data_IF_807920632672
#
_entry.id   IF_807920632672
#
_cell.length_a   1.000
_cell.length_b   1.000
_cell.length_c   1.000
_cell.angle_alpha   90.00
_cell.angle_beta   90.00
_cell.angle_gamma   90.00
#
_symmetry.space_group_name_H-M   'P 1'
#
loop_
_entity.id
_entity.type
_entity.pdbx_description
1 polymer ?
#
# COMPACT_ATOMS: atom_id res chain seq x y z
N UNK A 1 -6.16 -32.41 -47.02
CA UNK A 1 -7.22 -32.68 -48.00
C UNK A 1 -7.41 -30.59 -48.52
N UNK A 2 -7.20 -30.48 -50.00
CA UNK A 2 -7.64 -29.32 -50.09
C UNK A 2 -9.08 -29.67 -50.40
N UNK A 3 -9.56 -28.77 -50.57
CA UNK A 3 -9.71 -28.37 -52.72
C UNK A 3 -9.73 -27.30 -52.98
N UNK A 4 -8.79 -26.75 -53.97
CA UNK A 4 -9.01 -25.80 -55.26
C UNK A 4 -10.52 -26.22 -55.53
N UNK A 5 -11.18 -25.60 -56.59
CA UNK A 5 -10.93 -25.46 -58.06
C UNK A 5 -10.11 -23.99 -58.20
N UNK A 6 -9.47 -23.92 -59.42
CA UNK A 6 -9.21 -24.19 -60.44
C UNK A 6 -9.89 -23.61 -61.94
N UNK A 7 -9.29 -23.59 -63.05
CA UNK A 7 -9.13 -22.88 -64.26
C UNK A 7 -9.65 -21.52 -64.49
N UNK A 8 -9.05 -20.54 -65.66
CA UNK A 8 -8.06 -21.17 -66.73
C UNK A 8 -7.40 -20.05 -67.43
N UNK A 9 -5.97 -20.14 -67.82
CA UNK A 9 -5.26 -19.54 -68.86
C UNK A 9 -4.92 -18.65 -69.82
N UNK A 10 -3.91 -18.47 -70.27
CA UNK A 10 -3.55 -17.87 -71.66
C UNK A 10 -2.73 -16.39 -71.20
N UNK A 11 -1.25 -16.28 -71.77
CA UNK A 11 -0.79 -17.24 -72.20
C UNK A 11 -0.02 -16.42 -73.55
N UNK A 12 0.97 -15.40 -73.33
CA UNK A 12 1.60 -15.17 -75.07
C UNK A 12 1.97 -13.75 -74.66
N UNK A 13 3.67 -13.33 -74.44
CA UNK A 13 4.54 -13.33 -75.71
C UNK A 13 4.51 -12.09 -76.16
N UNK A 14 5.59 -11.38 -76.37
CA UNK A 14 6.59 -11.46 -76.73
C UNK A 14 7.86 -10.35 -77.60
N UNK A 15 9.13 -10.19 -77.43
CA UNK A 15 9.66 -8.94 -78.59
C UNK A 15 9.10 -7.40 -77.85
N UNK A 16 10.20 -6.67 -78.13
CA UNK A 16 11.74 -6.69 -78.31
C UNK A 16 12.10 -6.01 -79.13
N UNK A 17 13.20 -4.82 -79.36
CA UNK A 17 13.46 -3.77 -80.14
C UNK A 17 12.87 -2.27 -80.26
N UNK A 18 13.86 -1.50 -80.81
CA UNK A 18 15.10 -0.86 -80.40
C UNK A 18 15.18 0.83 -81.07
N UNK A 19 15.53 1.73 -80.21
CA UNK A 19 16.49 2.64 -80.77
C UNK A 19 15.50 3.76 -80.98
N UNK A 20 15.29 5.14 -81.43
CA UNK A 20 16.75 5.76 -81.18
C UNK A 20 16.29 7.43 -80.70
N UNK A 21 17.62 8.07 -80.24
CA UNK A 21 18.15 9.47 -79.90
C UNK A 21 16.47 10.72 -80.90
N UNK A 22 16.43 11.90 -80.30
CA UNK A 22 17.24 13.01 -80.40
C UNK A 22 16.85 14.14 -79.52
N UNK A 23 17.54 14.93 -78.72
CA UNK A 23 18.00 16.08 -78.28
C UNK A 23 16.67 17.08 -77.16
N UNK A 24 17.47 17.71 -76.58
CA UNK A 24 17.01 18.97 -76.09
C UNK A 24 15.76 19.29 -75.01
N UNK A 25 16.45 19.16 -73.81
CA UNK A 25 15.82 20.90 -73.02
C UNK A 25 16.35 20.00 -71.37
N UNK A 26 17.08 21.08 -70.39
CA UNK A 26 17.07 21.51 -68.76
C UNK A 26 16.95 22.63 -68.69
N UNK A 27 17.03 23.14 -67.58
CA UNK A 27 16.36 22.52 -66.36
C UNK A 27 14.85 22.95 -65.63
N UNK A 28 14.18 22.24 -65.39
CA UNK A 28 13.24 23.02 -64.81
C UNK A 28 12.47 22.57 -63.27
N UNK A 29 12.90 22.42 -62.52
CA UNK A 29 12.78 20.87 -61.30
C UNK A 29 13.45 21.06 -59.54
N UNK A 30 12.76 22.66 -58.92
CA UNK A 30 13.19 22.67 -57.66
C UNK A 30 12.67 21.17 -56.92
N UNK A 31 13.23 20.42 -55.60
CA UNK A 31 12.96 19.37 -55.04
C UNK A 31 12.13 19.52 -54.51
N UNK A 32 11.55 18.07 -54.19
CA UNK A 32 10.68 17.71 -53.26
C UNK A 32 10.85 16.24 -52.99
N UNK A 33 12.51 16.08 -52.37
CA UNK A 33 12.73 14.96 -51.46
C UNK A 33 11.26 14.48 -50.70
N UNK A 34 10.88 13.50 -50.63
CA UNK A 34 10.10 13.25 -49.52
C UNK A 34 11.27 12.41 -48.21
N UNK A 35 10.56 13.41 -47.11
CA UNK A 35 11.72 13.04 -45.98
C UNK A 35 11.30 13.47 -44.41
N UNK A 36 9.91 13.83 -44.14
CA UNK A 36 9.42 14.02 -43.26
C UNK A 36 9.14 12.67 -42.07
N UNK A 37 9.59 11.92 -42.27
CA UNK A 37 8.91 10.35 -41.62
C UNK A 37 10.14 10.09 -40.15
N UNK A 38 11.28 10.26 -40.34
CA UNK A 38 12.50 10.04 -39.34
C UNK A 38 13.00 11.19 -38.38
N UNK A 39 12.65 12.47 -38.87
CA UNK A 39 13.29 13.21 -38.48
C UNK A 39 12.44 13.95 -36.87
N UNK A 40 11.33 13.86 -36.31
CA UNK A 40 11.26 13.48 -35.02
C UNK A 40 11.34 13.39 -33.89
N UNK A 41 11.68 11.89 -34.26
CA UNK A 41 12.23 11.12 -33.28
C UNK A 41 13.04 10.91 -32.30
N UNK A 42 13.86 12.13 -32.78
CA UNK A 42 15.45 12.39 -31.85
C UNK A 42 15.20 13.51 -31.14
N UNK A 43 13.78 14.49 -31.57
CA UNK A 43 13.38 15.62 -30.29
C UNK A 43 12.44 14.78 -29.72
N UNK A 44 11.85 13.96 -30.12
CA UNK A 44 10.76 13.62 -28.64
C UNK A 44 11.58 12.25 -28.14
N UNK A 45 12.36 12.13 -28.17
CA UNK A 45 13.49 11.10 -26.95
C UNK A 45 13.87 12.55 -25.94
N UNK A 46 13.71 13.63 -26.57
CA UNK A 46 14.38 14.30 -25.56
C UNK A 46 13.12 15.44 -24.72
N UNK A 47 12.43 15.44 -25.63
CA UNK A 47 11.34 16.34 -24.99
C UNK A 47 10.28 15.90 -23.89
N UNK A 48 10.84 15.21 -22.77
CA UNK A 48 10.50 14.54 -21.57
C UNK A 48 10.74 15.32 -20.57
N UNK A 49 9.50 15.79 -20.05
CA UNK A 49 9.44 16.99 -18.56
C UNK A 49 10.37 15.95 -17.42
N UNK A 50 11.78 15.94 -17.59
CA UNK A 50 12.44 15.19 -16.49
C UNK A 50 13.25 16.80 -16.29
N UNK A 51 12.89 16.57 -14.81
CA UNK A 51 13.95 17.51 -14.04
C UNK A 51 15.41 16.97 -14.13
N UNK A 52 16.64 17.31 -14.20
CA UNK A 52 17.75 17.07 -14.50
C UNK A 52 18.09 15.82 -15.11
N UNK A 53 19.35 16.33 -16.46
CA UNK A 53 20.09 15.40 -17.13
C UNK A 53 20.14 14.37 -16.59
N UNK A 54 20.45 13.74 -15.37
CA UNK A 54 21.62 13.11 -14.60
C UNK A 54 20.96 11.54 -14.25
N UNK A 55 19.66 11.85 -14.90
CA UNK A 55 18.74 10.68 -14.28
C UNK A 55 18.22 10.18 -15.88
N UNK A 56 18.99 10.36 -16.83
CA UNK A 56 18.87 9.46 -18.05
C UNK A 56 19.25 7.75 -17.56
N UNK A 57 17.97 7.15 -18.51
CA UNK A 57 18.70 5.55 -18.15
C UNK A 57 20.17 5.10 -19.43
N UNK A 58 20.91 4.57 -18.39
CA UNK A 58 22.42 3.77 -19.89
C UNK A 58 21.49 3.43 -21.05
N UNK A 59 20.74 2.80 -21.27
CA UNK A 59 19.92 2.12 -22.41
C UNK A 59 19.79 3.26 -23.32
N UNK A 60 18.86 4.35 -22.61
CA UNK A 60 18.02 5.86 -23.84
C UNK A 60 20.00 6.28 -24.52
N UNK A 61 20.65 6.30 -23.60
CA UNK A 61 22.16 6.73 -23.51
C UNK A 61 22.77 5.79 -25.01
N UNK A 62 22.37 4.75 -24.71
CA UNK A 62 23.32 3.91 -25.75
C UNK A 62 22.47 3.61 -26.88
N UNK A 63 21.84 4.17 -27.36
CA UNK A 63 20.42 3.93 -28.23
C UNK A 63 21.20 5.48 -29.09
N UNK A 64 21.25 6.53 -28.32
CA UNK A 64 21.65 7.78 -29.00
C UNK A 64 22.98 7.87 -29.95
N UNK A 65 23.99 6.74 -29.20
CA UNK A 65 25.21 6.23 -29.43
C UNK A 65 25.45 5.45 -30.80
N UNK A 66 24.02 4.69 -31.59
CA UNK A 66 24.48 4.44 -32.33
C UNK A 66 24.41 5.28 -33.87
N UNK A 67 25.10 5.51 -34.45
CA UNK A 67 25.31 6.51 -35.28
C UNK A 67 24.09 6.78 -36.59
N UNK A 68 23.64 6.26 -36.77
CA UNK A 68 22.28 6.40 -37.92
C UNK A 68 21.55 7.72 -37.27
N UNK A 69 21.39 7.40 -35.93
CA UNK A 69 20.21 8.47 -35.26
C UNK A 69 20.51 9.64 -35.49
N UNK A 70 21.72 10.63 -35.58
CA UNK A 70 22.36 11.67 -35.82
C UNK A 70 22.29 12.01 -37.77
N UNK A 71 22.50 11.19 -38.07
CA UNK A 71 22.94 11.52 -39.84
C UNK A 71 21.16 12.15 -40.08
N UNK A 72 20.03 11.83 -39.95
CA UNK A 72 18.82 11.58 -40.29
C UNK A 72 18.39 13.01 -40.06
N UNK A 73 18.96 13.33 -38.89
CA UNK A 73 18.04 14.88 -37.82
C UNK A 73 18.68 16.05 -38.67
N UNK A 74 17.77 16.69 -38.67
CA UNK A 74 18.04 17.82 -39.20
C UNK A 74 19.07 18.90 -37.91
N UNK A 75 19.63 19.46 -38.68
CA UNK A 75 20.94 20.63 -38.40
C UNK A 75 20.47 21.75 -37.26
N UNK A 76 18.97 22.30 -37.59
CA UNK A 76 18.23 23.32 -36.32
C UNK A 76 18.07 22.29 -34.98
N UNK A 77 17.47 21.01 -35.39
CA UNK A 77 16.99 20.44 -34.27
C UNK A 77 18.88 20.08 -33.68
N UNK A 78 19.75 19.45 -33.90
CA UNK A 78 20.64 19.51 -33.35
C UNK A 78 21.22 20.71 -32.76
N UNK A 79 21.21 22.35 -33.13
CA UNK A 79 21.44 23.13 -32.40
C UNK A 79 20.37 23.11 -31.43
N UNK A 80 19.41 23.43 -31.66
CA UNK A 80 18.27 23.28 -30.37
C UNK A 80 19.07 22.80 -29.43
N UNK A 81 18.90 21.03 -29.13
CA UNK A 81 19.61 20.51 -28.30
C UNK A 81 20.95 20.82 -27.52
N UNK A 82 21.72 21.22 -28.71
CA UNK A 82 23.02 21.16 -27.94
C UNK A 82 22.78 22.82 -27.14
N UNK A 83 21.87 23.66 -27.46
CA UNK A 83 21.65 24.92 -26.71
C UNK A 83 20.74 24.63 -25.50
N UNK A 84 20.29 24.16 -25.27
CA UNK A 84 19.37 23.29 -24.06
C UNK A 84 20.29 22.39 -23.18
N UNK A 85 20.90 21.89 -23.34
CA UNK A 85 22.38 21.31 -22.50
C UNK A 85 23.26 22.26 -21.97
N UNK A 86 23.82 23.62 -22.85
CA UNK A 86 24.50 24.56 -22.28
C UNK A 86 23.81 25.08 -21.23
N UNK A 87 21.99 25.88 -21.30
CA UNK A 87 21.73 26.35 -20.65
C UNK A 87 21.35 25.76 -19.27
N UNK A 88 21.44 24.47 -19.32
CA UNK A 88 21.00 23.52 -18.26
C UNK A 88 22.52 23.79 -17.38
N UNK A 89 23.85 23.68 -18.27
CA UNK A 89 25.59 24.01 -17.24
C UNK A 89 25.26 25.18 -17.34
N UNK A 90 24.53 26.24 -17.14
CA UNK A 90 24.91 27.59 -17.12
C UNK A 90 24.19 28.21 -15.94
N UNK A 91 22.44 27.61 -15.74
CA UNK A 91 22.14 27.86 -14.52
C UNK A 91 22.05 27.03 -13.57
N UNK A 92 22.61 25.68 -13.74
CA UNK A 92 23.02 24.86 -12.52
C UNK A 92 24.26 25.11 -12.14
N UNK A 93 24.54 25.16 -11.18
CA UNK A 93 25.89 25.64 -10.39
C UNK A 93 26.69 24.39 -9.94
N UNK A 94 26.75 23.42 -10.84
CA UNK A 94 27.50 22.20 -11.06
C UNK A 94 29.08 22.52 -11.60
N UNK A 95 29.85 22.18 -10.77
CA UNK A 95 31.46 22.95 -11.29
C UNK A 95 32.17 21.46 -12.27
N UNK A 96 31.17 20.76 -12.42
CA UNK A 96 31.50 19.62 -13.31
C UNK A 96 30.31 19.07 -14.27
N UNK A 97 30.44 19.18 -15.27
CA UNK A 97 29.85 18.90 -16.80
C UNK A 97 29.74 16.92 -16.23
N UNK A 98 29.11 15.92 -16.21
CA UNK A 98 29.40 14.66 -16.26
C UNK A 98 29.78 14.40 -17.47
N UNK A 99 30.62 13.48 -17.48
CA UNK A 99 31.60 13.02 -19.23
C UNK A 99 30.24 12.26 -19.87
N UNK A 100 29.51 12.09 -19.89
CA UNK A 100 28.43 11.49 -20.39
C UNK A 100 27.82 12.40 -21.51
N UNK A 101 27.67 13.30 -20.91
CA UNK A 101 26.93 14.64 -21.41
C UNK A 101 28.01 15.63 -22.65
N UNK A 102 29.39 15.58 -22.04
CA UNK A 102 30.16 15.73 -22.85
C UNK A 102 30.81 14.87 -23.89
N UNK A 103 30.78 13.83 -23.67
CA UNK A 103 30.81 12.67 -25.13
C UNK A 103 29.56 13.22 -25.77
N UNK A 104 28.50 13.52 -25.55
CA UNK A 104 27.18 13.43 -26.60
C UNK A 104 27.52 14.59 -27.16
N UNK A 105 27.90 15.81 -26.07
CA UNK A 105 28.22 17.41 -27.89
C UNK A 105 28.84 17.35 -28.43
N UNK A 106 29.98 16.51 -28.09
CA UNK A 106 31.31 16.20 -28.74
C UNK A 106 30.95 15.58 -30.58
N UNK A 107 30.09 14.33 -30.06
CA UNK A 107 29.21 13.95 -31.01
C UNK A 107 28.28 14.84 -31.97
N UNK A 108 27.61 15.63 -31.11
CA UNK A 108 26.70 16.46 -31.80
C UNK A 108 27.87 17.30 -32.74
N UNK A 109 28.56 18.51 -32.16
CA UNK A 109 29.50 18.95 -32.56
C UNK A 109 29.89 18.64 -33.79
N UNK A 110 30.97 17.31 -33.96
CA UNK A 110 31.61 16.47 -34.78
C UNK A 110 30.84 16.26 -36.32
N UNK A 111 29.67 15.72 -35.96
CA UNK A 111 28.57 16.30 -37.11
C UNK A 111 28.04 17.03 -37.70
N UNK A 112 27.81 18.39 -36.70
CA UNK A 112 27.41 20.00 -37.80
C UNK A 112 28.40 19.97 -38.21
N UNK A 113 29.91 20.11 -37.47
CA UNK A 113 30.82 20.25 -38.54
C UNK A 113 31.31 19.82 -39.91
N UNK A 114 31.23 18.27 -39.69
CA UNK A 114 31.36 17.18 -41.23
C UNK A 114 29.57 17.86 -42.43
N UNK A 115 28.79 18.45 -41.85
CA UNK A 115 27.87 18.62 -42.63
C UNK A 115 27.92 20.40 -43.08
N UNK A 116 28.31 21.09 -42.52
CA UNK A 116 28.86 22.09 -42.75
C UNK A 116 29.86 22.54 -43.71
N UNK A 117 31.43 20.98 -43.66
CA UNK A 117 32.22 21.32 -44.36
C UNK A 117 31.87 20.48 -46.01
N UNK A 118 30.71 19.46 -45.87
CA UNK A 118 30.04 18.73 -47.34
C UNK A 118 29.08 19.52 -47.86
N UNK A 119 28.66 20.71 -47.26
CA UNK A 119 27.86 22.05 -47.90
C UNK A 119 29.14 23.02 -48.32
N UNK A 120 30.18 23.48 -47.72
CA UNK A 120 30.65 24.06 -48.37
C UNK A 120 31.50 23.43 -49.66
N UNK A 121 31.82 22.33 -49.99
CA UNK A 121 32.75 21.38 -50.77
C UNK A 121 31.30 21.29 -51.70
N UNK A 122 30.49 21.71 -51.53
CA UNK A 122 29.27 21.53 -52.54
C UNK A 122 29.32 23.12 -53.20
N UNK A 123 28.91 23.89 -52.39
CA UNK A 123 29.01 25.17 -52.85
C UNK A 123 30.18 25.68 -54.31
N UNK A 124 31.30 25.05 -53.77
CA UNK A 124 32.64 25.91 -54.49
C UNK A 124 32.43 24.51 -55.48
N UNK A 125 31.67 23.48 -55.74
CA UNK A 125 31.46 22.87 -56.96
C UNK A 125 30.67 23.66 -57.78
N UNK A 126 29.32 23.96 -57.20
CA UNK A 126 28.75 24.85 -58.40
C UNK A 126 29.10 26.20 -58.45
N UNK A 127 29.98 26.91 -57.80
CA UNK A 127 30.42 27.90 -58.47
C UNK A 127 31.77 27.43 -59.65
N UNK A 128 32.47 26.86 -59.32
CA UNK A 128 33.40 26.23 -60.55
C UNK A 128 32.27 25.64 -61.84
N UNK A 129 31.31 25.31 -61.61
CA UNK A 129 30.17 25.12 -62.78
C UNK A 129 30.09 26.34 -63.73
N UNK A 130 29.08 27.06 -62.42
CA UNK A 130 28.73 28.59 -63.18
C UNK A 130 29.85 29.61 -64.13
N UNK A 131 31.31 29.75 -63.27
CA UNK A 131 32.07 30.18 -64.05
C UNK A 131 32.59 29.47 -65.58
N UNK A 132 32.45 28.27 -65.95
CA UNK A 132 33.05 27.86 -67.23
C UNK A 132 31.81 28.03 -67.74
N UNK A 133 30.11 28.49 -67.36
CA UNK A 133 29.18 28.47 -68.52
C UNK A 133 29.94 30.21 -68.94
N UNK A 134 29.73 30.74 -68.11
CA UNK A 134 29.95 32.16 -68.17
C UNK A 134 31.16 32.62 -69.22
N UNK A 135 32.43 32.38 -69.15
CA UNK A 135 33.22 31.61 -70.39
C UNK A 135 32.93 31.43 -71.67
N UNK A 136 32.17 30.87 -71.90
CA UNK A 136 31.22 29.73 -73.13
C UNK A 136 30.37 30.71 -73.44
N UNK A 137 29.87 31.53 -72.63
CA UNK A 137 28.73 32.28 -73.55
C UNK A 137 29.83 33.96 -73.69
N UNK A 138 30.31 34.07 -73.33
CA UNK A 138 31.46 35.22 -73.28
C UNK A 138 32.32 34.89 -74.85
N UNK A 139 32.39 33.82 -74.77
CA UNK A 139 32.96 33.42 -75.93
C UNK A 139 32.51 33.03 -77.62
N UNK A 140 30.91 32.78 -77.66
CA UNK A 140 29.99 33.33 -78.40
C UNK A 140 29.61 34.10 -78.94
N UNK A 141 29.78 35.09 -78.15
CA UNK A 141 29.30 36.67 -78.50
C UNK A 141 30.11 37.66 -79.51
N UNK A 142 31.39 36.62 -78.47
CA UNK A 142 32.72 37.51 -79.65
C UNK A 142 32.75 37.13 -81.37
N UNK A 143 32.16 35.92 -81.46
CA UNK A 143 31.96 34.98 -82.71
C UNK A 143 31.12 36.14 -83.72
N UNK A 144 29.86 36.19 -83.11
CA UNK A 144 28.77 37.25 -83.26
C UNK A 144 29.33 38.45 -83.61
N UNK A 145 29.87 39.22 -82.64
CA UNK A 145 30.55 40.25 -83.52
C UNK A 145 31.66 40.52 -84.29
N UNK A 146 32.47 39.52 -84.45
CA UNK A 146 33.20 39.40 -85.69
C UNK A 146 32.55 38.98 -86.88
N UNK A 147 31.27 38.08 -87.13
CA UNK A 147 30.46 37.70 -88.35
C UNK A 147 29.58 39.52 -88.53
N UNK A 148 28.77 40.47 -87.39
CA UNK A 148 28.63 41.13 -87.79
C UNK A 148 29.37 42.33 -88.60
N UNK A 149 30.79 42.52 -88.90
CA UNK A 149 31.73 43.46 -88.94
C UNK A 149 32.39 43.06 -90.55
N UNK A 150 32.19 41.60 -90.61
CA UNK A 150 32.19 41.09 -92.45
C UNK A 150 31.14 41.66 -93.30
N UNK A 151 30.09 41.12 -92.84
CA UNK A 151 28.68 41.93 -93.58
C UNK A 151 29.09 43.09 -93.85
N UNK A 152 29.33 43.92 -93.47
CA UNK A 152 29.17 45.61 -93.35
C UNK A 152 30.47 45.91 -94.71
N UNK A 153 31.74 45.08 -94.67
CA UNK A 153 32.65 45.00 -96.09
C UNK A 153 32.14 44.88 -97.43
N UNK A 154 31.36 43.60 -97.34
CA UNK A 154 30.68 43.19 -98.86
C UNK A 154 30.05 44.15 -99.07
N UNK A 155 29.01 44.59 -98.32
CA UNK A 155 27.85 45.63 -98.92
C UNK A 155 28.46 47.11 -99.32
N UNK A 156 29.91 47.68 -99.17
CA UNK A 156 30.18 48.76 -99.43
C UNK A 156 30.90 48.42 -101.10
N UNK A 157 31.38 47.10 -101.39
CA UNK A 157 31.75 46.69 -102.59
C UNK A 157 31.07 46.90 -103.90
N UNK A 158 29.82 46.46 -103.56
CA UNK A 158 28.72 46.19 -104.30
C UNK A 158 28.03 47.43 -104.80
N UNK A 159 28.04 48.41 -103.94
CA UNK A 159 27.56 50.15 -104.06
C UNK A 159 28.41 50.44 -104.75
N UNK A 160 29.64 50.23 -105.20
CA UNK A 160 30.76 51.23 -105.78
C UNK A 160 30.62 50.55 -107.02
N UNK A 161 30.31 49.35 -107.53
CA UNK A 161 30.16 49.29 -108.90
C UNK A 161 29.12 49.33 -109.71
N UNK A 162 28.40 49.50 -109.23
CA UNK A 162 27.12 50.33 -109.61
C UNK A 162 26.96 51.48 -110.14
N UNK A 163 28.32 52.13 -109.94
CA UNK A 163 28.31 53.88 -110.49
C UNK A 163 29.11 53.70 -111.40
N UNK A 164 30.00 52.97 -111.64
CA UNK A 164 30.72 52.63 -113.27
C UNK A 164 30.30 52.78 -114.92
N UNK A 165 28.68 52.29 -114.60
CA UNK A 165 28.10 51.85 -115.79
C UNK A 165 27.42 53.16 -116.56
N UNK A 166 27.43 54.33 -116.59
CA UNK A 166 27.01 55.60 -116.84
C UNK A 166 26.89 56.52 -117.63
N UNK A 167 28.04 56.61 -118.40
CA UNK A 167 28.54 57.49 -119.61
C UNK A 167 28.43 56.54 -120.84
N UNK A 168 28.50 57.63 -122.11
CA UNK A 168 28.60 56.87 -123.65
C UNK A 168 27.26 56.01 -124.11
N UNK A 169 26.60 56.78 -124.28
CA UNK A 169 26.31 57.58 -126.16
C UNK A 169 25.05 58.40 -126.06
N UNK A 170 25.42 59.12 -127.57
CA UNK A 170 25.00 60.28 -127.77
C UNK A 170 24.55 60.55 -129.12
N UNK A 171 23.28 60.13 -129.61
CA UNK A 171 22.89 60.87 -131.09
C UNK A 171 21.20 60.61 -131.54
N UNK A 172 20.66 61.89 -132.04
CA UNK A 172 19.28 61.47 -132.22
C UNK A 172 18.88 60.76 -133.61
N UNK A 173 18.83 59.71 -134.09
CA UNK A 173 18.39 59.45 -135.17
C UNK A 173 17.59 57.81 -135.15
N UNK A 174 17.74 57.30 -134.06
CA UNK A 174 17.35 55.73 -133.77
C UNK A 174 16.16 55.87 -132.97
N UNK A 175 15.79 57.30 -132.43
CA UNK A 175 14.50 57.22 -131.18
C UNK A 175 12.95 56.52 -131.39
N UNK A 176 12.80 56.85 -132.90
CA UNK A 176 11.12 56.56 -133.18
C UNK A 176 10.83 54.89 -133.05
N UNK A 177 12.12 53.63 -133.66
CA UNK A 177 12.00 52.65 -133.70
C UNK A 177 12.40 51.64 -132.01
N UNK A 178 12.55 52.29 -131.80
CA UNK A 178 13.37 51.93 -130.29
C UNK A 178 12.19 52.06 -129.36
N UNK A 179 11.50 53.17 -129.28
CA UNK A 179 10.28 54.02 -128.38
C UNK A 179 9.18 52.78 -128.67
N UNK A 180 8.74 52.36 -129.67
CA UNK A 180 7.97 51.51 -129.84
C UNK A 180 8.05 49.99 -129.70
N UNK A 181 9.60 49.43 -129.28
CA UNK A 181 9.92 48.54 -128.56
C UNK A 181 9.57 48.63 -126.79
N UNK A 182 9.85 49.65 -126.48
CA UNK A 182 9.85 50.27 -125.28
C UNK A 182 8.38 50.12 -124.84
N UNK A 183 7.86 50.87 -125.73
CA UNK A 183 6.17 50.96 -125.33
C UNK A 183 5.88 49.68 -125.50
N UNK A 184 5.95 48.67 -125.94
CA UNK A 184 5.04 47.23 -126.19
C UNK A 184 6.05 46.65 -125.01
N UNK A 185 7.08 46.28 -124.57
CA UNK A 185 7.89 45.72 -123.48
C UNK A 185 7.51 46.56 -122.17
N UNK A 186 7.40 47.89 -121.86
CA UNK A 186 6.42 48.49 -120.68
C UNK A 186 4.66 47.70 -121.12
N UNK A 187 3.90 47.90 -122.27
CA UNK A 187 2.84 47.24 -122.14
C UNK A 187 2.95 45.87 -121.76
N UNK A 188 3.77 44.87 -122.06
CA UNK A 188 3.95 43.92 -121.48
C UNK A 188 4.07 43.73 -120.02
N UNK A 189 5.19 44.36 -119.57
CA UNK A 189 5.57 44.56 -117.87
C UNK A 189 4.76 44.83 -117.17
N UNK A 190 3.79 46.20 -117.49
CA UNK A 190 2.85 46.56 -116.97
C UNK A 190 1.49 45.46 -116.88
N UNK A 191 1.11 44.23 -117.69
CA UNK A 191 0.72 43.54 -117.87
C UNK A 191 1.04 42.20 -117.05
N UNK A 192 2.15 41.81 -116.69
CA UNK A 192 2.35 41.48 -116.04
C UNK A 192 2.45 41.28 -113.97
N UNK A 193 2.55 42.93 -114.29
CA UNK A 193 2.52 43.38 -113.06
C UNK A 193 1.23 43.32 -112.41
N UNK A 194 0.33 44.20 -113.66
CA UNK A 194 -1.30 44.07 -113.40
C UNK A 194 -2.15 42.57 -113.11
N UNK A 195 -1.42 41.26 -113.59
CA UNK A 195 -1.66 39.70 -113.59
C UNK A 195 -1.19 39.56 -111.83
N UNK A 196 0.56 39.93 -111.82
CA UNK A 196 0.92 39.70 -110.58
C UNK A 196 -0.09 40.09 -109.15
N UNK A 197 -0.15 41.79 -109.68
CA UNK A 197 -0.94 42.60 -108.77
C UNK A 197 -2.27 41.96 -108.86
N UNK A 198 -2.97 41.04 -109.24
CA UNK A 198 -4.52 40.19 -109.31
C UNK A 198 -4.03 39.16 -108.50
N UNK A 199 -2.94 38.47 -108.87
CA UNK A 199 -2.74 37.06 -107.84
C UNK A 199 -2.39 37.43 -106.50
N UNK A 200 -1.55 38.04 -106.33
CA UNK A 200 -1.54 39.20 -105.39
C UNK A 200 -2.67 39.38 -104.32
N UNK A 201 -3.26 39.91 -104.81
CA UNK A 201 -5.13 40.54 -104.15
C UNK A 201 -5.90 39.10 -103.93
N UNK A 202 -5.27 38.07 -104.76
CA UNK A 202 -6.10 36.71 -104.35
C UNK A 202 -5.79 36.36 -103.11
N UNK A 203 -4.65 36.10 -103.29
CA UNK A 203 -3.66 35.08 -101.95
C UNK A 203 -3.42 36.25 -101.02
N UNK A 204 -3.78 37.30 -100.97
CA UNK A 204 -3.91 38.82 -99.90
C UNK A 204 -5.27 38.40 -99.27
N UNK A 205 -6.36 38.12 -100.18
CA UNK A 205 -8.01 37.84 -100.07
C UNK A 205 -8.25 36.77 -99.21
N UNK A 206 -7.29 35.41 -99.74
CA UNK A 206 -7.39 34.76 -99.36
C UNK A 206 -6.40 34.04 -97.72
N UNK A 207 -4.95 34.83 -97.70
CA UNK A 207 -4.72 35.10 -96.23
C UNK A 207 -6.04 35.55 -95.08
N UNK A 208 -6.09 36.92 -95.93
CA UNK A 208 -7.04 37.63 -95.21
C UNK A 208 -8.31 36.54 -94.11
N UNK A 209 -8.79 35.75 -95.36
CA UNK A 209 -10.36 34.99 -95.07
C UNK A 209 -9.98 33.43 -94.01
N UNK A 210 -8.33 33.19 -94.12
CA UNK A 210 -7.53 32.62 -93.23
C UNK A 210 -7.55 32.75 -92.26
N UNK A 211 -6.63 33.82 -91.69
CA UNK A 211 -7.06 34.94 -90.91
C UNK A 211 -7.83 34.66 -89.74
N UNK A 212 -9.59 35.10 -90.63
CA UNK A 212 -10.22 35.50 -90.09
C UNK A 212 -11.18 33.88 -89.28
N UNK A 213 -10.87 33.10 -90.05
CA UNK A 213 -11.17 31.78 -89.55
C UNK A 213 -10.41 31.14 -88.32
N UNK A 214 -8.83 31.24 -88.31
CA UNK A 214 -8.23 31.02 -87.21
C UNK A 214 -7.83 31.81 -86.31
N UNK A 215 -8.71 33.49 -86.16
CA UNK A 215 -8.93 34.30 -85.16
C UNK A 215 -10.06 33.65 -84.43
N UNK A 216 -11.26 33.58 -85.38
CA UNK A 216 -12.42 33.05 -84.65
C UNK A 216 -12.08 31.46 -84.38
N UNK A 217 -11.36 30.33 -84.57
CA UNK A 217 -11.40 29.19 -83.74
C UNK A 217 -10.56 29.72 -82.86
N UNK A 218 -9.52 30.58 -82.54
CA UNK A 218 -9.06 30.83 -81.34
C UNK A 218 -9.82 31.67 -80.55
N UNK A 219 -10.58 32.44 -80.99
CA UNK A 219 -11.46 33.19 -80.00
C UNK A 219 -12.70 31.90 -79.09
N UNK A 220 -13.08 30.81 -80.10
CA UNK A 220 -14.08 29.60 -79.23
C UNK A 220 -13.59 29.21 -78.93
N UNK A 221 -11.99 28.58 -79.33
CA UNK A 221 -11.33 27.82 -78.17
C UNK A 221 -11.07 28.28 -76.45
N UNK A 222 -9.96 29.75 -77.06
CA UNK A 222 -10.46 30.59 -75.63
C UNK A 222 -11.89 30.91 -74.21
N UNK A 223 -12.75 30.91 -75.41
CA UNK A 223 -14.11 30.57 -74.51
C UNK A 223 -14.65 29.43 -73.76
N UNK A 224 -13.82 28.04 -74.37
CA UNK A 224 -14.49 26.98 -74.38
C UNK A 224 -13.41 26.50 -72.86
N UNK A 225 -12.22 26.99 -73.08
CA UNK A 225 -11.03 26.82 -71.89
C UNK A 225 -11.21 27.85 -70.91
N UNK A 226 -11.87 29.35 -71.12
CA UNK A 226 -12.71 30.13 -69.82
C UNK A 226 -13.48 29.47 -68.99
N UNK A 227 -14.68 28.83 -69.78
CA UNK A 227 -15.32 27.91 -69.33
C UNK A 227 -14.85 26.60 -68.54
N UNK A 228 -14.43 26.21 -68.74
CA UNK A 228 -13.46 24.82 -67.99
C UNK A 228 -12.72 24.98 -67.12
N UNK A 229 -12.00 26.62 -66.89
CA UNK A 229 -12.08 26.62 -66.19
C UNK A 229 -12.41 27.33 -65.07
N UNK A 230 -13.82 28.14 -65.02
CA UNK A 230 -14.70 28.53 -64.18
C UNK A 230 -15.09 27.11 -63.85
N UNK A 231 -15.76 26.11 -64.30
CA UNK A 231 -15.84 25.11 -63.85
C UNK A 231 -15.40 24.41 -62.99
N UNK A 232 -13.96 24.12 -63.41
CA UNK A 232 -12.85 23.53 -62.26
C UNK A 232 -12.88 24.63 -61.30
N UNK A 233 -12.38 25.63 -61.34
CA UNK A 233 -12.79 26.60 -59.96
C UNK A 233 -13.88 26.72 -59.38
N UNK A 234 -15.30 26.42 -59.56
CA UNK A 234 -16.45 26.57 -58.90
C UNK A 234 -16.53 25.07 -58.51
N UNK A 235 -16.03 23.87 -58.92
CA UNK A 235 -15.99 22.50 -58.25
C UNK A 235 -14.56 22.46 -57.70
N UNK A 236 -14.11 22.78 -57.43
CA UNK A 236 -12.81 23.15 -56.71
C UNK A 236 -13.12 23.76 -55.41
N UNK A 237 -13.68 25.17 -55.29
CA UNK A 237 -14.80 25.71 -53.91
C UNK A 237 -15.69 25.22 -53.25
N UNK A 238 -16.40 24.72 -54.05
CA UNK A 238 -17.30 23.72 -53.60
C UNK A 238 -16.96 22.24 -52.78
N UNK A 239 -15.96 21.54 -53.09
CA UNK A 239 -15.19 20.47 -53.07
C UNK A 239 -14.24 21.15 -51.13
N UNK A 240 -13.89 22.14 -51.81
CA UNK A 240 -13.09 23.18 -50.34
C UNK A 240 -14.37 23.11 -49.15
N UNK A 241 -15.53 23.85 -49.81
CA UNK A 241 -16.41 24.00 -48.96
C UNK A 241 -17.17 22.73 -47.97
N UNK A 242 -17.40 21.70 -48.71
CA UNK A 242 -17.73 19.81 -48.41
C UNK A 242 -16.55 19.39 -46.95
N UNK A 243 -15.48 20.04 -47.53
CA UNK A 243 -14.32 19.57 -46.71
C UNK A 243 -14.11 20.63 -44.99
N UNK A 244 -13.79 22.19 -45.63
CA UNK A 244 -14.22 22.47 -44.09
C UNK A 244 -15.50 22.31 -43.72
N UNK A 245 -16.83 21.90 -44.02
CA UNK A 245 -17.88 21.44 -43.13
C UNK A 245 -17.48 20.44 -42.39
N UNK A 246 -16.44 19.52 -43.07
CA UNK A 246 -16.14 17.93 -43.05
C UNK A 246 -15.06 18.10 -41.58
N UNK A 247 -14.06 19.02 -41.77
CA UNK A 247 -13.31 19.48 -40.79
C UNK A 247 -14.19 20.19 -39.29
N UNK A 248 -15.01 21.28 -39.29
CA UNK A 248 -15.73 21.72 -38.69
C UNK A 248 -16.35 20.70 -37.59
N UNK A 249 -17.39 19.54 -38.36
CA UNK A 249 -17.85 18.27 -37.73
C UNK A 249 -17.10 17.69 -36.96
N UNK A 250 -15.74 17.27 -37.46
CA UNK A 250 -14.50 16.52 -36.78
C UNK A 250 -13.90 17.57 -35.33
N UNK A 251 -14.14 18.30 -35.40
CA UNK A 251 -13.14 18.98 -34.25
C UNK A 251 -14.64 19.41 -33.59
N UNK A 252 -15.56 19.80 -33.76
CA UNK A 252 -16.92 19.28 -32.53
C UNK A 252 -17.23 18.07 -31.82
N UNK A 253 -16.88 16.71 -32.69
CA UNK A 253 -16.99 15.66 -32.16
C UNK A 253 -15.99 15.43 -31.70
N UNK A 254 -14.71 15.24 -31.74
CA UNK A 254 -13.45 15.54 -30.91
C UNK A 254 -13.10 16.14 -29.67
N UNK A 255 -14.27 17.28 -29.86
CA UNK A 255 -14.40 17.99 -28.83
C UNK A 255 -15.52 17.60 -27.67
N UNK A 256 -16.51 17.36 -28.20
CA UNK A 256 -17.26 15.73 -27.41
C UNK A 256 -16.50 15.25 -26.66
N UNK A 257 -15.95 14.36 -27.76
CA UNK A 257 -14.75 13.09 -27.32
C UNK A 257 -14.65 13.72 -26.00
N UNK A 258 -13.65 14.37 -25.94
CA UNK A 258 -12.70 14.59 -24.70
C UNK A 258 -13.44 15.32 -23.79
N UNK A 259 -13.94 15.95 -24.06
CA UNK A 259 -15.32 16.24 -22.38
C UNK A 259 -15.82 15.17 -21.81
N UNK A 260 -16.09 14.54 -22.91
CA UNK A 260 -16.39 13.19 -22.42
C UNK A 260 -15.75 12.43 -21.57
N UNK A 261 -14.47 12.10 -21.86
CA UNK A 261 -13.04 11.03 -21.23
C UNK A 261 -12.87 12.20 -19.80
N UNK A 262 -13.14 13.20 -19.71
CA UNK A 262 -12.64 14.51 -18.99
C UNK A 262 -13.96 13.73 -17.68
N UNK A 263 -15.03 13.90 -18.50
CA UNK A 263 -16.32 13.43 -17.09
C UNK A 263 -16.14 12.27 -16.62
N UNK A 264 -15.45 11.08 -17.63
CA UNK A 264 -15.32 9.74 -16.83
C UNK A 264 -13.89 9.97 -16.38
N UNK A 265 -13.09 10.47 -16.25
CA UNK A 265 -11.70 10.84 -15.42
C UNK A 265 -12.02 11.42 -13.68
N UNK A 266 -13.15 12.02 -14.33
CA UNK A 266 -13.67 13.10 -12.63
C UNK A 266 -14.79 12.00 -11.76
N UNK A 267 -14.80 11.06 -12.37
CA UNK A 267 -16.06 10.28 -12.03
C UNK A 267 -14.94 9.24 -11.27
N UNK A 268 -14.19 8.69 -11.89
CA UNK A 268 -13.13 7.55 -11.60
C UNK A 268 -12.33 8.13 -10.53
N UNK A 269 -12.03 9.12 -10.84
CA UNK A 269 -11.31 9.80 -9.24
C UNK A 269 -11.98 10.07 -7.84
N UNK A 270 -13.19 10.56 -8.13
CA UNK A 270 -13.97 10.66 -7.52
C UNK A 270 -15.09 9.41 -6.74
N UNK A 271 -14.65 8.65 -7.20
CA UNK A 271 -15.00 6.91 -6.42
C UNK A 271 -14.10 6.29 -6.28
N UNK A 272 -12.75 6.63 -7.08
CA UNK A 272 -11.50 5.91 -6.09
C UNK A 272 -11.68 7.06 -4.44
N UNK A 273 -11.64 7.85 -4.69
CA UNK A 273 -11.66 9.20 -3.33
C UNK A 273 -12.54 8.17 -2.35
N UNK A 274 -13.41 8.26 -2.66
CA UNK A 274 -15.07 7.53 -1.88
C UNK A 274 -14.50 6.17 -1.39
N UNK A 275 -13.56 5.44 -2.13
CA UNK A 275 -13.55 3.89 -1.41
C UNK A 275 -12.06 4.18 -0.75
N UNK A 276 -11.05 5.06 -1.24
CA UNK A 276 -10.25 5.50 -0.07
C UNK A 276 -10.97 6.32 1.53
N UNK A 277 -11.50 6.18 1.44
CA UNK A 277 -12.26 7.31 2.37
C UNK A 277 -12.84 5.99 3.44
N UNK A 278 -13.94 5.08 2.80
CA UNK A 278 -14.27 3.64 3.09
C UNK A 278 -13.21 2.38 3.86
N UNK A 279 -12.10 2.89 2.94
CA UNK A 279 -10.74 2.00 3.67
C UNK A 279 -10.03 2.32 4.88
N UNK A 280 -10.05 3.25 4.64
CA UNK A 280 -9.32 3.96 5.81
C UNK A 280 -10.63 4.22 7.17
N UNK A 281 -11.34 3.98 7.00
CA UNK A 281 -13.15 4.36 8.00
C UNK A 281 -12.81 2.69 8.67
N UNK A 282 -12.62 1.66 7.81
CA UNK A 282 -12.73 0.16 7.77
C UNK A 282 -11.77 -0.18 8.98
N UNK A 283 -10.63 0.64 8.27
CA UNK A 283 -8.76 0.12 8.54
C UNK A 283 -8.51 0.48 10.34
N UNK A 284 -9.20 1.69 10.35
CA UNK A 284 -9.48 2.74 11.68
C UNK A 284 -10.11 1.77 12.90
N UNK A 285 -11.23 0.88 12.17
CA UNK A 285 -12.44 0.57 12.80
C UNK A 285 -11.97 -1.13 13.31
N UNK A 286 -10.93 -1.43 12.60
CA UNK A 286 -10.15 -2.70 12.71
C UNK A 286 -9.23 -2.80 13.65
N UNK A 287 -8.54 -1.51 13.64
CA UNK A 287 -7.68 -1.59 14.66
C UNK A 287 -7.58 -1.00 15.91
N UNK A 288 -8.89 -0.31 16.08
CA UNK A 288 -9.31 0.02 17.14
C UNK A 288 -10.20 -1.32 18.09
N UNK A 289 -10.59 -1.99 16.98
CA UNK A 289 -11.31 -3.30 17.56
C UNK A 289 -10.36 -4.29 18.14
N UNK A 290 -8.86 -4.24 17.33
CA UNK A 290 -7.85 -5.37 17.83
C UNK A 290 -7.35 -4.50 18.78
N UNK A 291 -7.28 -3.62 19.53
CA UNK A 291 -6.82 -2.55 20.28
C UNK A 291 -7.87 -3.20 21.71
N UNK A 292 -8.62 -3.20 21.44
CA UNK A 292 -9.70 -3.61 22.62
C UNK A 292 -9.55 -4.79 22.99
N UNK A 293 -9.61 -5.92 21.78
CA UNK A 293 -9.40 -6.92 22.39
C UNK A 293 -7.67 -7.92 22.65
N UNK A 294 -7.02 -6.63 22.59
CA UNK A 294 -5.57 -6.79 22.99
C UNK A 294 -5.81 -6.08 24.97
N UNK A 295 -6.50 -5.32 25.14
CA UNK A 295 -6.51 -5.00 26.03
C UNK A 295 -7.64 -5.89 27.19
N UNK A 296 -8.43 -6.27 26.59
CA UNK A 296 -9.19 -8.18 27.14
C UNK A 296 -8.44 -8.93 27.41
N UNK A 297 -7.46 -9.54 26.25
CA UNK A 297 -6.62 -10.00 26.69
C UNK A 297 -5.65 -10.33 27.61
N UNK A 298 -4.95 -9.32 27.83
CA UNK A 298 -4.22 -8.70 29.29
C UNK A 298 -4.80 -8.76 30.63
N UNK A 299 -6.32 -8.39 30.66
CA UNK A 299 -6.85 -8.68 31.45
C UNK A 299 -7.21 -9.89 31.93
N UNK A 300 -7.47 -10.88 30.78
CA UNK A 300 -8.06 -12.56 31.15
C UNK A 300 -6.24 -12.86 32.04
N UNK A 301 -5.43 -12.59 30.98
CA UNK A 301 -4.39 -12.71 31.67
C UNK A 301 -3.73 -12.81 32.99
N UNK A 302 -3.70 -11.43 33.59
CA UNK A 302 -4.05 -10.80 34.84
C UNK A 302 -4.76 -11.83 35.76
N UNK A 303 -6.58 -11.89 35.32
CA UNK A 303 -7.54 -12.36 36.03
C UNK A 303 -6.86 -13.67 36.24
N UNK A 304 -6.44 -14.82 35.34
CA UNK A 304 -5.59 -16.27 35.01
C UNK A 304 -4.70 -16.22 36.04
N UNK A 305 -4.12 -15.56 36.43
CA UNK A 305 -2.63 -14.79 37.05
C UNK A 305 -3.37 -15.44 38.74
N UNK A 306 -4.53 -14.31 38.84
CA UNK A 306 -4.84 -14.36 40.23
C UNK A 306 -5.35 -15.24 40.88
N UNK A 307 -6.43 -15.74 40.11
CA UNK A 307 -7.58 -17.07 40.07
C UNK A 307 -6.60 -18.04 40.49
N UNK A 308 -4.73 -18.08 39.65
CA UNK A 308 -3.96 -19.21 40.08
C UNK A 308 -3.54 -19.51 41.52
N UNK A 309 -3.35 -18.10 42.36
CA UNK A 309 -2.50 -17.69 43.17
C UNK A 309 -3.75 -17.89 43.99
N UNK A 310 -4.42 -17.31 44.38
CA UNK A 310 -5.94 -17.79 45.26
C UNK A 310 -5.75 -19.30 45.17
N UNK A 311 -5.87 -20.07 44.44
CA UNK A 311 -6.08 -21.91 44.36
C UNK A 311 -4.88 -22.39 45.02
N UNK A 312 -3.83 -21.45 45.09
CA UNK A 312 -2.45 -22.25 45.97
C UNK A 312 -3.07 -21.81 47.24
N UNK A 313 -3.40 -20.59 47.62
CA UNK A 313 -3.12 -20.02 49.05
C UNK A 313 -4.17 -21.11 49.60
N UNK A 314 -5.24 -21.43 48.90
CA UNK A 314 -6.22 -22.19 49.24
C UNK A 314 -6.30 -23.69 49.62
N UNK A 315 -5.10 -23.91 48.51
CA UNK A 315 -4.53 -25.33 48.85
C UNK A 315 -3.78 -25.35 50.02
N UNK A 316 -2.76 -24.28 50.63
CA UNK A 316 -2.14 -24.26 51.71
C UNK A 316 -3.02 -23.91 52.96
N UNK A 317 -4.21 -23.05 53.20
CA UNK A 317 -4.65 -23.21 54.12
C UNK A 317 -5.74 -24.40 54.45
N UNK A 318 -6.00 -25.62 53.20
CA UNK A 318 -7.19 -26.42 53.59
C UNK A 318 -5.92 -27.48 54.31
N UNK A 319 -4.24 -27.53 53.77
CA UNK A 319 -3.49 -28.58 54.22
C UNK A 319 -3.49 -28.39 55.87
N UNK A 320 -3.19 -26.84 55.70
CA UNK A 320 -2.87 -26.88 57.06
C UNK A 320 -4.48 -26.26 58.69
N UNK A 321 -5.50 -26.63 57.68
CA UNK A 321 -6.31 -26.54 58.34
C UNK A 321 -6.58 -28.62 58.79
N UNK A 322 -6.20 -29.27 58.07
CA UNK A 322 -5.92 -30.54 57.52
C UNK A 322 -5.38 -31.12 59.05
N UNK A 323 -4.06 -30.58 58.83
CA UNK A 323 -3.16 -31.08 60.05
C UNK A 323 -3.57 -30.53 61.30
N UNK A 324 -3.93 -29.29 61.65
CA UNK A 324 -4.78 -28.71 63.05
C UNK A 324 -5.93 -29.45 63.27
N UNK A 325 -6.78 -30.24 62.56
CA UNK A 325 -8.24 -30.96 63.00
C UNK A 325 -7.60 -32.08 63.27
N UNK A 326 -6.63 -32.63 62.73
CA UNK A 326 -5.64 -34.49 62.93
C UNK A 326 -5.22 -34.13 64.48
N UNK A 327 -4.77 -32.75 64.53
CA UNK A 327 -3.72 -32.53 66.29
C UNK A 327 -5.04 -32.55 67.57
N UNK A 328 -6.11 -31.61 66.91
CA UNK A 328 -7.40 -31.73 67.93
C UNK A 328 -8.16 -33.36 67.96
N UNK A 329 -8.01 -34.14 66.72
CA UNK A 329 -8.72 -35.24 67.04
C UNK A 329 -7.81 -36.45 68.23
N UNK A 330 -6.66 -36.49 67.96
CA UNK A 330 -5.68 -37.14 68.49
C UNK A 330 -5.65 -36.26 70.06
N UNK A 331 -5.57 -35.88 70.17
CA UNK A 331 -5.89 -34.61 71.56
C UNK A 331 -7.20 -35.21 72.58
N UNK A 332 -8.06 -35.38 71.63
CA UNK A 332 -9.33 -35.30 71.90
C UNK A 332 -9.37 -37.12 72.43
N UNK A 333 -8.55 -37.81 71.92
CA UNK A 333 -8.84 -39.07 71.39
C UNK A 333 -7.59 -39.66 72.97
N UNK A 334 -6.97 -39.01 73.23
CA UNK A 334 -5.95 -38.93 74.10
C UNK A 334 -6.49 -39.24 75.30
N UNK A 335 -7.29 -37.59 75.63
CA UNK A 335 -7.79 -37.36 76.74
C UNK A 335 -8.87 -38.06 77.54
N UNK A 336 -10.09 -38.68 76.41
CA UNK A 336 -10.63 -40.02 76.83
C UNK A 336 -10.07 -41.41 77.39
N UNK A 337 -8.67 -41.51 76.94
CA UNK A 337 -8.05 -42.71 77.45
C UNK A 337 -7.88 -42.61 78.76
N UNK A 338 -7.13 -40.81 78.80
CA UNK A 338 -6.64 -40.41 80.26
C UNK A 338 -7.41 -40.59 81.21
N UNK A 339 -8.96 -40.32 80.52
CA UNK A 339 -10.43 -40.19 82.22
C UNK A 339 -10.38 -41.97 82.12
N UNK A 340 -10.36 -42.35 81.24
CA UNK A 340 -10.58 -43.74 81.52
C UNK A 340 -9.98 -44.79 82.65
N UNK A 341 -8.30 -44.10 82.61
CA UNK A 341 -7.06 -44.87 83.60
C UNK A 341 -7.35 -44.08 84.68
N UNK A 342 -7.64 -43.10 84.73
CA UNK A 342 -7.92 -41.85 85.62
C UNK A 342 -9.59 -42.72 86.57
N UNK A 343 -10.58 -42.90 85.72
CA UNK A 343 -11.47 -43.87 86.74
C UNK A 343 -10.89 -44.95 87.06
N UNK A 344 -10.00 -46.36 86.36
CA UNK A 344 -9.64 -47.22 87.08
C UNK A 344 -8.87 -47.18 88.54
N UNK A 345 -7.48 -46.07 88.02
CA UNK A 345 -6.91 -46.05 88.92
C UNK A 345 -7.93 -45.50 90.51
N UNK A 346 -8.48 -44.48 90.08
CA UNK A 346 -9.23 -43.80 91.31
C UNK A 346 -10.45 -44.78 91.80
N UNK A 347 -10.36 -45.94 90.98
CA UNK A 347 -11.47 -46.93 92.05
C UNK A 347 -10.53 -48.33 92.70
N UNK A 348 -9.70 -48.41 91.89
CA UNK A 348 -8.46 -49.41 92.24
C UNK A 348 -8.13 -48.44 93.36
N UNK A 349 -7.81 -47.40 94.05
CA UNK A 349 -7.97 -46.61 95.31
C UNK A 349 -8.74 -46.75 96.51
N UNK A 350 -9.96 -46.85 95.81
CA UNK A 350 -11.05 -46.97 96.82
C UNK A 350 -11.36 -48.19 97.03
N UNK A 351 -10.94 -49.30 96.60
CA UNK A 351 -10.88 -50.56 96.78
C UNK A 351 -9.48 -51.18 97.82
N UNK A 352 -8.10 -50.77 97.35
CA UNK A 352 -7.03 -50.67 98.26
C UNK A 352 -7.60 -49.99 99.63
N UNK A 353 -8.35 -49.22 100.11
CA UNK A 353 -8.99 -48.59 101.45
C UNK A 353 -9.83 -49.25 101.80
N UNK A 354 -10.50 -50.63 101.12
CA UNK A 354 -11.23 -51.33 101.55
C UNK A 354 -12.95 -51.11 101.13
N UNK A 355 -13.58 -51.98 100.83
CA UNK A 355 -14.81 -51.65 100.41
C UNK A 355 -15.80 -52.15 100.94
N UNK A 356 -15.73 -52.49 102.61
CA UNK A 356 -16.34 -52.07 103.56
C UNK A 356 -15.88 -51.38 104.81
N UNK A 357 -16.12 -50.24 104.99
CA UNK A 357 -15.39 -49.16 105.88
C UNK A 357 -16.19 -48.89 107.13
N UNK A 358 -16.22 -49.00 108.32
CA UNK A 358 -16.67 -48.72 109.64
C UNK A 358 -15.81 -47.51 110.31
N UNK A 359 -16.97 -46.25 110.13
CA UNK A 359 -16.52 -45.28 111.11
C UNK A 359 -17.13 -45.10 112.39
N UNK A 360 -16.43 -44.66 113.53
CA UNK A 360 -17.05 -44.40 114.68
C UNK A 360 -16.90 -42.94 114.63
N UNK A 361 -18.67 -42.20 115.01
CA UNK A 361 -18.44 -40.57 115.58
C UNK A 361 -19.34 -40.38 116.44
N UNK A 362 -18.19 -40.18 117.57
CA UNK A 362 -18.99 -39.52 118.98
C UNK A 362 -19.56 -38.00 119.36
N UNK A 363 -20.67 -37.90 118.87
CA UNK A 363 -21.46 -36.98 118.87
C UNK A 363 -21.01 -36.26 120.24
N UNK A 364 -20.93 -34.74 120.28
CA UNK A 364 -21.20 -33.84 121.33
C UNK A 364 -22.51 -33.92 122.37
N UNK A 365 -21.41 -33.30 123.58
CA UNK A 365 -22.01 -32.87 124.69
C UNK A 365 -23.23 -32.47 124.20
N UNK A 366 -24.75 -32.85 124.35
CA UNK A 366 -25.51 -31.68 124.50
C UNK A 366 -25.99 -30.57 125.70
N UNK A 367 -26.45 -29.51 125.33
CA UNK A 367 -26.89 -28.80 126.63
C UNK A 367 -26.82 -29.42 127.64
N UNK A 368 -26.69 -28.78 128.83
CA UNK A 368 -27.16 -29.69 130.11
C UNK A 368 -26.15 -30.90 130.38
N UNK A 369 -25.43 -31.84 129.97
CA UNK A 369 -24.82 -33.17 130.10
C UNK A 369 -23.19 -32.65 130.00
N UNK A 370 -22.59 -33.19 131.02
CA UNK A 370 -21.37 -32.78 131.36
C UNK A 370 -19.99 -34.02 130.98
N UNK A 371 -19.08 -33.51 130.94
CA UNK A 371 -17.92 -34.23 130.18
C UNK A 371 -17.81 -34.99 131.40
N UNK A 372 -17.80 -35.00 132.50
CA UNK A 372 -17.08 -35.52 133.74
C UNK A 372 -18.19 -37.14 133.70
N UNK A 373 -18.93 -37.44 132.96
CA UNK A 373 -19.86 -38.64 132.75
C UNK A 373 -19.14 -39.27 131.62
N UNK A 374 -18.12 -39.05 130.73
CA UNK A 374 -17.96 -40.05 129.77
C UNK A 374 -16.80 -41.20 130.05
N UNK A 375 -17.41 -41.95 129.32
CA UNK A 375 -17.14 -43.47 129.38
C UNK A 375 -15.40 -43.65 128.57
N UNK A 376 -15.20 -42.71 127.60
CA UNK A 376 -14.51 -42.49 126.55
C UNK A 376 -12.89 -42.06 127.16
N UNK A 377 -12.38 -42.75 127.06
CA UNK A 377 -11.07 -42.42 127.43
C UNK A 377 -9.44 -42.37 126.77
N UNK A 378 -9.67 -42.58 125.63
CA UNK A 378 -9.21 -42.50 124.08
C UNK A 378 -9.16 -42.54 123.12
N UNK A 379 -8.83 -41.97 122.02
CA UNK A 379 -9.30 -41.60 120.47
C UNK A 379 -7.87 -41.34 120.13
N UNK A 380 -7.59 -42.81 119.31
CA UNK A 380 -6.42 -42.53 118.49
C UNK A 380 -6.77 -42.06 116.39
N UNK A 381 -5.46 -41.58 116.50
CA UNK A 381 -5.85 -40.93 115.18
C UNK A 381 -5.67 -42.64 114.31
N UNK A 382 -5.06 -43.69 114.38
CA UNK A 382 -5.22 -44.76 113.46
C UNK A 382 -6.78 -45.53 113.60
N UNK A 383 -7.62 -45.02 114.20
CA UNK A 383 -9.09 -45.42 114.39
C UNK A 383 -9.26 -46.38 115.41
N UNK A 384 -8.70 -46.15 116.53
CA UNK A 384 -8.73 -46.42 117.67
C UNK A 384 -9.55 -46.10 118.82
N UNK A 385 -10.07 -46.93 119.62
CA UNK A 385 -11.55 -46.17 120.89
C UNK A 385 -11.01 -46.79 122.15
N UNK A 386 -10.71 -46.90 123.19
CA UNK A 386 -10.81 -46.89 124.64
C UNK A 386 -11.90 -46.82 125.21
N UNK A 387 -12.81 -47.40 125.20
CA UNK A 387 -14.00 -47.09 126.32
C UNK A 387 -13.67 -48.06 127.28
N UNK A 388 -13.91 -47.51 128.73
CA UNK A 388 -14.17 -47.98 130.43
C UNK A 388 -15.12 -47.99 130.67
N UNK A 389 -15.86 -49.13 131.24
CA UNK A 389 -16.94 -50.24 131.80
C UNK A 389 -16.91 -49.21 133.60
N UNK A 390 -17.64 -48.45 134.19
CA UNK A 390 -17.60 -47.80 135.24
C UNK A 390 -18.07 -49.28 135.94
N UNK A 391 -18.79 -50.23 135.68
CA UNK A 391 -19.64 -51.29 136.15
C UNK A 391 -18.65 -52.67 136.61
N UNK A 392 -17.55 -52.88 135.79
CA UNK A 392 -16.37 -53.47 135.99
C UNK A 392 -15.10 -53.03 136.28
N UNK A 393 -14.96 -53.47 137.61
CA UNK A 393 -13.50 -53.34 138.04
C UNK A 393 -12.34 -54.12 137.57
N UNK A 394 -11.21 -53.78 137.41
CA UNK A 394 -10.15 -54.85 137.13
C UNK A 394 -9.68 -54.25 135.40
N UNK A 395 -9.08 -55.14 135.18
CA UNK A 395 -8.18 -55.10 133.68
C UNK A 395 -9.20 -55.48 132.35
N UNK A 396 -10.26 -55.89 132.62
CA UNK A 396 -11.28 -56.20 131.72
C UNK A 396 -12.49 -54.70 131.89
N UNK A 397 -12.19 -53.77 132.22
CA UNK A 397 -12.93 -52.09 132.33
C UNK A 397 -12.81 -51.73 131.35
N UNK A 398 -11.37 -51.94 130.48
CA UNK A 398 -11.56 -50.96 129.40
C UNK A 398 -11.20 -52.27 127.78
N UNK A 399 -12.17 -51.37 127.23
CA UNK A 399 -12.68 -52.26 125.55
C UNK A 399 -11.96 -51.45 125.07
N UNK A 400 -11.02 -52.13 124.03
CA UNK A 400 -10.39 -51.49 122.52
C UNK A 400 -11.54 -51.57 121.42
N UNK A 401 -11.68 -50.86 120.45
CA UNK A 401 -12.43 -51.07 119.44
C UNK A 401 -11.11 -50.32 118.75
N UNK A 402 -11.90 -51.06 117.12
CA UNK A 402 -11.09 -50.54 116.20
C UNK A 402 -11.95 -50.27 115.12
N UNK A 403 -11.75 -49.08 114.22
CA UNK A 403 -12.69 -48.88 113.30
C UNK A 403 -11.83 -47.99 111.67
N UNK A 404 -12.00 -47.80 110.72
CA UNK A 404 -11.13 -47.14 110.14
C UNK A 404 -10.80 -46.06 110.56
N UNK A 405 -11.85 -45.36 111.31
CA UNK A 405 -12.01 -43.80 111.44
C UNK A 405 -12.66 -43.56 113.00
N UNK A 406 -11.75 -42.70 113.74
CA UNK A 406 -13.38 -42.16 114.99
C UNK A 406 -12.80 -40.82 114.89
N UNK A 407 -14.26 -40.52 114.55
CA UNK A 407 -14.22 -39.09 114.67
C UNK A 407 -14.89 -38.92 116.45
N UNK A 408 -14.23 -37.44 116.75
CA UNK A 408 -14.29 -37.11 117.84
C UNK A 408 -15.46 -36.37 118.31
N UNK A 409 -16.17 -35.92 120.04
CA UNK A 409 -17.33 -35.01 119.68
C UNK A 409 -16.93 -33.77 119.25
N UNK A 410 -15.65 -32.87 118.62
CA UNK A 410 -15.43 -31.56 118.30
C UNK A 410 -15.42 -31.88 116.38
N UNK A 411 -15.85 -33.10 115.98
CA UNK A 411 -15.39 -33.42 114.51
C UNK A 411 -16.55 -32.87 114.00
N UNK A 412 -16.57 -31.73 112.72
CA UNK A 412 -17.70 -30.87 112.17
C UNK A 412 -18.63 -31.90 111.23
N UNK A 413 -19.26 -31.20 110.68
CA UNK A 413 -19.78 -32.43 108.74
C UNK A 413 -18.90 -32.68 108.19
N UNK A 414 -18.02 -31.40 108.13
CA UNK A 414 -17.66 -31.21 106.44
C UNK A 414 -16.23 -32.09 106.93
N UNK A 415 -16.13 -32.68 108.21
CA UNK A 415 -15.11 -33.40 108.32
C UNK A 415 -15.65 -35.26 108.17
N UNK A 416 -16.52 -35.26 108.14
CA UNK A 416 -17.44 -36.34 108.31
C UNK A 416 -17.17 -36.74 106.60
N UNK A 417 -17.66 -35.56 105.79
CA UNK A 417 -18.52 -35.62 104.53
C UNK A 417 -16.61 -35.56 104.21
N UNK A 418 -15.46 -35.00 104.10
CA UNK A 418 -14.11 -35.11 103.34
C UNK A 418 -13.77 -36.90 103.35
N UNK A 419 -14.22 -37.41 104.61
CA UNK A 419 -13.68 -38.64 104.34
C UNK A 419 -14.81 -39.94 103.16
N UNK A 420 -16.04 -39.43 103.69
CA UNK A 420 -16.92 -39.76 102.90
C UNK A 420 -17.30 -39.75 101.18
N UNK A 421 -16.58 -37.83 100.81
CA UNK A 421 -16.77 -37.85 99.76
C UNK A 421 -16.19 -38.32 98.50
N UNK A 422 -14.75 -39.32 98.73
CA UNK A 422 -14.42 -40.08 97.54
C UNK A 422 -15.06 -41.31 96.95
N UNK A 423 -16.11 -41.77 97.39
CA UNK A 423 -17.39 -42.84 97.38
C UNK A 423 -18.73 -42.18 96.49
N UNK A 424 -18.77 -40.74 96.15
CA UNK A 424 -19.58 -40.02 95.47
C UNK A 424 -18.92 -40.25 94.32
N UNK A 425 -17.47 -40.02 94.03
CA UNK A 425 -16.94 -40.06 92.87
C UNK A 425 -16.93 -41.39 92.59
N UNK A 426 -17.34 -42.71 93.07
CA UNK A 426 -17.19 -43.91 93.00
C UNK A 426 -18.61 -44.31 92.21
N UNK A 427 -19.56 -43.37 92.78
CA UNK A 427 -20.89 -43.16 92.12
C UNK A 427 -21.04 -42.70 90.61
N UNK A 428 -20.70 -42.01 90.41
CA UNK A 428 -19.99 -41.07 88.90
C UNK A 428 -19.74 -41.89 88.42
N UNK A 429 -18.95 -42.80 88.65
CA UNK A 429 -18.48 -43.95 88.03
C UNK A 429 -18.55 -44.86 87.24
N UNK A 430 -20.15 -44.95 88.11
CA UNK A 430 -20.81 -46.33 88.24
C UNK A 430 -20.71 -47.27 89.06
N UNK A 431 -20.31 -47.07 89.90
CA UNK A 431 -20.05 -48.06 91.49
C UNK A 431 -21.71 -47.97 92.12
N UNK A 432 -22.18 -49.19 92.91
CA UNK A 432 -23.03 -48.95 93.71
C UNK A 432 -22.20 -48.53 94.90
N UNK A 433 -23.02 -47.54 95.92
CA UNK A 433 -22.07 -47.26 97.08
C UNK A 433 -23.75 -46.99 97.73
N UNK A 434 -23.48 -47.88 99.52
CA UNK A 434 -23.94 -48.27 100.54
C UNK A 434 -23.45 -46.99 101.66
N UNK A 435 -24.55 -46.21 102.06
CA UNK A 435 -23.51 -45.47 103.21
C UNK A 435 -25.09 -45.44 104.41
N UNK A 436 -24.66 -46.37 105.08
CA UNK A 436 -25.96 -46.37 106.64
C UNK A 436 -25.22 -45.71 107.86
N UNK A 437 -26.07 -45.48 108.85
CA UNK A 437 -26.14 -44.66 110.11
C UNK A 437 -26.46 -45.64 111.13
N UNK A 438 -25.34 -46.44 111.73
CA UNK A 438 -26.16 -47.11 113.43
C UNK A 438 -25.53 -46.23 114.58
N UNK A 439 -26.19 -46.83 115.28
CA UNK A 439 -26.87 -46.80 116.78
C UNK A 439 -27.83 -46.48 117.63
N UNK A 440 -28.23 -46.07 118.88
CA UNK A 440 -29.06 -45.84 119.25
C UNK A 440 -29.81 -44.91 119.17
N UNK A 441 -31.35 -44.54 119.88
CA UNK A 441 -32.19 -43.61 119.95
C UNK A 441 -30.67 -42.05 120.25
N UNK A 442 -30.92 -41.32 119.80
CA UNK A 442 -30.22 -39.86 120.28
C UNK A 442 -28.76 -39.96 120.12
N UNK A 443 -28.04 -41.55 119.57
CA UNK A 443 -27.16 -40.86 118.89
C UNK A 443 -26.16 -40.25 118.09
N UNK A 444 -27.18 -39.95 117.33
CA UNK A 444 -26.75 -38.64 116.19
C UNK A 444 -27.09 -39.18 114.79
N UNK A 445 -27.84 -39.87 114.57
CA UNK A 445 -27.95 -40.49 113.11
C UNK A 445 -28.01 -39.82 112.10
N UNK A 446 -29.78 -39.48 112.31
CA UNK A 446 -30.45 -37.92 111.44
C UNK A 446 -29.33 -37.18 111.28
N UNK A 447 -28.44 -36.71 112.49
CA UNK A 447 -28.13 -35.25 112.04
C UNK A 447 -26.45 -35.62 111.56
N UNK A 448 -26.02 -37.21 111.70
CA UNK A 448 -24.82 -37.63 110.63
C UNK A 448 -25.08 -37.71 108.85
N UNK A 449 -26.45 -37.78 109.13
CA UNK A 449 -26.69 -38.26 107.18
C UNK A 449 -27.81 -36.84 106.93
N UNK A 450 -28.48 -36.24 107.20
CA UNK A 450 -29.38 -34.66 106.77
C UNK A 450 -28.87 -33.78 107.38
N UNK A 451 -27.72 -33.81 108.90
CA UNK A 451 -27.11 -32.65 108.87
C UNK A 451 -28.08 -31.62 109.93
N UNK A 452 -27.43 -30.42 110.20
CA UNK A 452 -28.37 -30.11 111.72
C UNK A 452 -29.24 -29.08 111.12
N UNK A 453 -29.56 -28.94 109.54
CA UNK A 453 -30.74 -27.85 109.09
C UNK A 453 -31.68 -28.80 108.32
N UNK A 454 -32.59 -29.92 109.27
CA UNK A 454 -33.43 -30.82 108.33
C UNK A 454 -34.87 -30.20 109.12
N UNK A 455 -34.76 -29.50 109.72
CA UNK A 455 -36.20 -28.96 110.22
C UNK A 455 -36.41 -27.69 109.38
N UNK A 456 -35.87 -27.34 108.49
CA UNK A 456 -36.45 -26.35 107.75
C UNK A 456 -37.30 -27.08 106.36
N UNK A 457 -38.31 -27.41 106.40
CA UNK A 457 -39.32 -27.50 104.95
C UNK A 457 -38.86 -27.46 103.79
N UNK A 458 -37.73 -26.79 103.39
CA UNK A 458 -37.45 -26.13 102.25
C UNK A 458 -36.76 -26.69 100.94
N UNK A 459 -35.93 -27.27 101.24
CA UNK A 459 -35.09 -28.38 100.42
C UNK A 459 -34.94 -30.30 100.41
N UNK A 460 -36.32 -30.04 99.90
CA UNK A 460 -36.96 -31.51 99.52
C UNK A 460 -36.88 -31.98 98.39
N UNK A 461 -35.98 -30.80 97.48
CA UNK A 461 -36.31 -30.92 96.04
C UNK A 461 -35.01 -32.19 95.31
N UNK A 462 -34.29 -32.83 96.15
CA UNK A 462 -33.53 -34.34 95.93
C UNK A 462 -34.07 -35.41 96.12
N UNK A 463 -35.77 -35.51 95.97
CA UNK A 463 -36.36 -36.98 96.24
C UNK A 463 -35.73 -37.49 94.81
N UNK A 464 -34.79 -38.59 94.92
CA UNK A 464 -34.10 -39.74 94.05
C UNK A 464 -35.29 -40.62 94.37
N UNK A 465 -36.09 -41.20 93.65
CA UNK A 465 -37.02 -42.31 93.95
C UNK A 465 -35.81 -43.42 93.28
N UNK A 466 -35.10 -44.31 93.75
CA UNK A 466 -34.70 -45.38 92.84
C UNK A 466 -35.66 -46.25 92.72
#
# INVERSE_FOLDING_TARGET
MGPEPEVSERGNGGLGTLKEDSDGTIPGRMEAFNGLAEGSYFSDILQAKCGHYGDLPASKISELMKLGSLENTSTQSLFTVTNMILDECVEGKNENIPQRVASILKLVMQEIQDRVSKQAQNMRKQSTLYKSREERYQSKIRALETLATGTTEENEVVMNQLRQMKYSFSGPSDVIFLRQIEKTKIEEVLKLEQHDLTIFRQEKDRCESLILSLEEEIRLTKQDYEEKCFQLEARAEETKDKLLKKILELECLLTDSRNKVKELEDFSESKILRWKRKEHGYRHFIDSQFESLQDLRLASESIKQEVSKIKNVYAEEFYHFGVNMKGLIDAAQNYHSVLEENRKLYNEVQDLKGNIRVYCRIRPFLPGQSRKQTTIQYIGENGELVVINPLKPGKDSHRLFKFNKVFGPASTQEEVFRDTQPLIRSVLDGYNVCIFAYGQTGSGKTYTMTGPNATSVVDWGSTIEL
#
